data_IF_220958849481
#
_entry.id   IF_220958849481
#
_cell.length_a   1.000
_cell.length_b   1.000
_cell.length_c   1.000
_cell.angle_alpha   90.00
_cell.angle_beta   90.00
_cell.angle_gamma   90.00
#
_symmetry.space_group_name_H-M   'P 1'
#
loop_
_entity.id
_entity.type
_entity.pdbx_description
1 polymer ?
#
# COMPACT_ATOMS: atom_id res chain seq x y z
N UNK A 1 -3.22 21.62 1.52
CA UNK A 1 -3.26 20.63 2.34
C UNK A 1 -2.93 20.96 3.91
N UNK A 2 -4.23 19.87 4.71
CA UNK A 2 -4.15 20.77 5.94
C UNK A 2 -3.26 19.49 6.61
N UNK A 3 -3.02 19.63 7.96
CA UNK A 3 -2.13 18.44 8.85
C UNK A 3 -2.56 17.31 8.80
N UNK A 4 -3.66 16.94 8.76
CA UNK A 4 -4.42 15.26 8.37
C UNK A 4 -3.81 14.78 7.07
N UNK A 5 -3.94 15.80 6.42
CA UNK A 5 -3.24 15.47 4.60
C UNK A 5 -2.08 15.24 4.95
N UNK A 6 -1.05 16.00 5.12
CA UNK A 6 0.49 16.01 5.34
C UNK A 6 0.82 14.91 6.14
N UNK A 7 -0.13 14.26 7.34
CA UNK A 7 0.63 13.10 7.88
C UNK A 7 0.22 11.96 7.24
N UNK A 8 -0.91 11.86 5.87
CA UNK A 8 -0.68 11.07 5.10
C UNK A 8 0.05 10.83 3.83
N UNK A 9 0.54 11.97 3.63
CA UNK A 9 1.57 12.24 2.41
C UNK A 9 2.86 11.33 3.28
N UNK A 10 3.22 11.83 4.81
CA UNK A 10 4.09 11.10 5.06
C UNK A 10 4.07 9.42 5.15
N UNK A 11 3.07 9.08 5.47
CA UNK A 11 2.51 7.63 5.49
C UNK A 11 2.79 6.91 4.30
N UNK A 12 2.48 7.88 3.34
CA UNK A 12 2.68 7.35 1.98
C UNK A 12 4.31 6.76 1.49
N UNK A 13 4.71 8.54 1.86
CA UNK A 13 6.42 8.27 1.52
C UNK A 13 7.13 7.18 2.00
N UNK A 14 7.03 6.64 3.42
CA UNK A 14 7.47 5.82 4.16
C UNK A 14 7.35 4.57 3.43
N UNK A 15 5.80 4.33 2.81
CA UNK A 15 5.70 2.97 2.47
C UNK A 15 6.40 2.92 1.25
N UNK A 16 6.26 3.82 -0.07
CA UNK A 16 6.74 3.88 -1.37
C UNK A 16 8.04 3.40 -0.88
N UNK A 17 9.19 4.44 0.18
CA UNK A 17 10.58 4.15 0.49
C UNK A 17 10.51 3.01 0.84
N UNK A 18 9.74 2.15 1.81
CA UNK A 18 10.44 0.72 2.11
C UNK A 18 10.49 0.31 1.41
N UNK A 19 9.26 0.03 0.12
CA UNK A 19 9.28 -0.97 -0.85
C UNK A 19 10.16 -0.92 -1.75
N UNK A 20 11.20 0.21 -1.81
CA UNK A 20 11.84 0.73 -3.08
C UNK A 20 13.16 -0.15 -2.36
N UNK A 21 13.45 -0.04 -1.43
CA UNK A 21 14.41 -0.11 -1.00
C UNK A 21 14.35 -1.79 -0.53
N UNK A 22 13.27 -2.54 -0.79
CA UNK A 22 12.92 -4.12 -0.34
C UNK A 22 13.70 -4.53 -1.12
N UNK A 23 14.73 -5.78 -1.12
CA UNK A 23 15.33 -6.30 -2.33
C UNK A 23 14.74 -7.95 -2.63
N UNK A 24 13.62 -8.13 -1.88
CA UNK A 24 12.90 -9.29 -1.59
C UNK A 24 12.30 -9.57 -3.44
N UNK A 25 11.90 -10.95 -3.69
CA UNK A 25 11.68 -11.23 -4.85
C UNK A 25 10.30 -11.54 -4.77
N UNK A 26 10.16 -12.82 -3.48
CA UNK A 26 8.76 -13.04 -3.05
C UNK A 26 8.42 -12.99 -1.48
N UNK A 27 7.01 -12.67 -1.34
CA UNK A 27 6.53 -12.35 -0.28
C UNK A 27 5.47 -13.25 0.50
N UNK A 28 5.78 -13.96 1.40
CA UNK A 28 4.89 -14.60 1.96
C UNK A 28 3.70 -14.02 3.23
N UNK A 29 2.34 -13.76 2.64
CA UNK A 29 1.28 -13.46 3.65
C UNK A 29 0.51 -14.16 4.10
N UNK A 30 0.55 -14.04 5.59
CA UNK A 30 -0.63 -15.11 6.14
C UNK A 30 -1.96 -14.32 5.91
N UNK A 31 -3.07 -14.81 5.19
CA UNK A 31 -4.32 -14.23 5.26
C UNK A 31 -5.16 -14.68 6.29
N UNK A 32 -6.14 -14.35 7.20
CA UNK A 32 -6.73 -14.78 7.50
C UNK A 32 -8.59 -14.47 7.70
N UNK A 33 -9.41 -15.21 6.82
CA UNK A 33 -10.43 -14.88 7.03
C UNK A 33 -11.90 -15.75 7.16
N UNK A 34 -12.28 -15.15 8.15
CA UNK A 34 -13.14 -16.11 8.97
C UNK A 34 -12.76 -17.17 10.27
N UNK A 35 -12.84 -18.08 9.87
CA UNK A 35 -12.59 -19.12 10.39
C UNK A 35 -11.13 -19.82 9.71
N UNK A 36 -10.90 -19.27 8.90
CA UNK A 36 -9.76 -19.89 7.88
C UNK A 36 -8.81 -19.26 7.74
N UNK A 37 -7.65 -19.66 7.56
CA UNK A 37 -6.27 -19.21 7.61
C UNK A 37 -5.38 -19.80 6.78
N UNK A 38 -4.91 -18.90 5.53
CA UNK A 38 -3.92 -19.88 5.03
C UNK A 38 -2.71 -19.11 4.23
N UNK A 39 -1.51 -19.26 3.43
CA UNK A 39 -0.22 -18.95 3.46
C UNK A 39 -0.56 -18.10 1.83
N UNK A 40 -0.43 -17.12 1.02
CA UNK A 40 -0.20 -16.83 0.03
C UNK A 40 1.23 -16.44 -0.31
N UNK A 41 1.88 -16.91 -1.39
CA UNK A 41 3.03 -16.06 -1.97
C UNK A 41 3.04 -15.66 -3.30
N UNK A 42 3.34 -14.34 -3.14
CA UNK A 42 3.38 -13.05 -4.41
C UNK A 42 4.44 -12.96 -4.33
N UNK A 43 4.87 -12.86 -6.06
CA UNK A 43 5.94 -12.30 -6.40
C UNK A 43 6.06 -10.71 -6.53
N UNK A 44 7.32 -10.09 -6.67
CA UNK A 44 8.06 -8.95 -6.28
C UNK A 44 6.90 -7.68 -6.93
N UNK A 45 6.35 -8.40 -8.17
CA UNK A 45 5.25 -6.94 -9.18
C UNK A 45 4.31 -7.13 -8.94
N UNK A 46 3.94 -7.86 -7.97
CA UNK A 46 2.56 -8.20 -7.25
C UNK A 46 2.34 -7.80 -6.37
N UNK A 47 3.41 -7.54 -5.68
CA UNK A 47 3.42 -6.81 -4.21
C UNK A 47 3.85 -5.25 -4.40
N UNK A 48 4.67 -5.07 -5.41
CA UNK A 48 4.27 -3.52 -6.00
C UNK A 48 3.66 -3.30 -6.48
N UNK A 49 2.69 -3.70 -7.06
CA UNK A 49 1.19 -3.34 -7.58
C UNK A 49 0.24 -3.33 -6.41
N UNK A 50 0.28 -3.88 -5.74
CA UNK A 50 -0.83 -3.97 -4.22
C UNK A 50 -0.22 -2.88 -3.90
N UNK A 51 0.87 -2.44 -3.75
CA UNK A 51 1.48 -1.34 -2.57
C UNK A 51 0.75 0.15 -3.76
N UNK A 52 0.91 -0.12 -4.85
CA UNK A 52 0.50 1.42 -5.67
C UNK A 52 -0.88 1.25 -5.17
N UNK A 53 -2.09 0.53 -5.58
CA UNK A 53 -3.33 0.16 -5.12
C UNK A 53 -3.43 0.91 -3.90
N UNK A 54 -3.06 0.38 -2.85
CA UNK A 54 -3.14 1.51 -1.04
C UNK A 54 -2.91 2.92 -1.12
N UNK A 55 -1.65 3.11 -2.01
CA UNK A 55 -1.39 4.50 -2.16
C UNK A 55 -2.31 5.07 -2.70
N UNK A 56 -3.16 4.68 -3.73
CA UNK A 56 -4.02 5.46 -5.16
C UNK A 56 -5.34 5.71 -3.96
N UNK A 57 -5.53 4.53 -3.03
CA UNK A 57 -6.97 4.46 -2.62
C UNK A 57 -6.66 5.45 -1.73
N UNK A 58 -5.70 5.01 -0.42
CA UNK A 58 -5.39 6.41 0.04
C UNK A 58 -5.54 7.53 -0.18
N UNK A 59 -4.89 8.34 -1.79
CA UNK A 59 -4.88 9.48 -2.10
C UNK A 59 -6.23 10.32 -2.69
N UNK A 60 -7.13 8.98 -3.03
CA UNK A 60 -8.20 9.35 -3.88
C UNK A 60 -9.38 9.38 -2.36
N UNK A 61 -9.23 8.63 -1.46
CA UNK A 61 -10.23 8.63 0.31
C UNK A 61 -9.82 10.24 0.11
N UNK A 62 -9.03 11.12 0.67
CA UNK A 62 -7.87 11.88 1.61
C UNK A 62 -8.01 13.06 0.77
N UNK A 63 -7.91 13.27 -0.38
CA UNK A 63 -7.71 14.64 -1.04
C UNK A 63 -8.75 14.72 -2.24
N UNK A 64 -9.02 15.90 -2.11
CA UNK A 64 -10.03 16.30 -3.52
C UNK A 64 -9.34 16.44 -4.38
N UNK A 65 -9.83 16.14 -5.49
CA UNK A 65 -9.22 16.23 -6.92
C UNK A 65 -9.94 17.34 -7.52
N UNK A 66 -9.01 18.19 -8.59
CA UNK A 66 -10.15 18.79 -9.30
C UNK A 66 -10.29 18.14 -10.58
N UNK A 67 -11.60 16.87 -10.39
CA UNK A 67 -11.71 16.34 -11.77
C UNK A 67 -13.16 16.95 -11.99
N UNK A 68 -13.52 17.89 -12.73
CA UNK A 68 -14.93 18.26 -12.62
C UNK A 68 -14.77 18.05 -14.31
#
# INVERSE_FOLDING_TARGET
>A
MNKEQLAIIKELHEILESAINDKRTEYTHTVSEGNQEWTETINREKQLQFICEVVSERLVNNFEWENE
#
